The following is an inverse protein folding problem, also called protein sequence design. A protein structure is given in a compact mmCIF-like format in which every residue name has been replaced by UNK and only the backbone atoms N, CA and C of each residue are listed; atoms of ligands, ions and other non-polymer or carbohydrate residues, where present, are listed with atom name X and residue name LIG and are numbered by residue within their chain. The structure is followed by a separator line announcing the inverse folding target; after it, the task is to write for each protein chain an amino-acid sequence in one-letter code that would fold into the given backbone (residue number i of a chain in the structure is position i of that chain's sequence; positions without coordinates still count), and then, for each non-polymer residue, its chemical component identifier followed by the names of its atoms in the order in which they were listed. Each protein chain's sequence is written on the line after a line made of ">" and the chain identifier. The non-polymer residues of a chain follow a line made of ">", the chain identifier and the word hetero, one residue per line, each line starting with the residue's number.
data_IF_589048724507
#
_entry.id   IF_589048724507
#
_cell.length_a   1.000
_cell.length_b   1.000
_cell.length_c   1.000
_cell.angle_alpha   90.00
_cell.angle_beta   90.00
_cell.angle_gamma   90.00
#
_symmetry.space_group_name_H-M   'P 1'
#
loop_
_entity.id
_entity.type
_entity.pdbx_description
1 polymer ?
#
# COMPACT_ATOMS: atom_id res chain seq x y z
N UNK A 1 -19.49 -7.06 -19.34
CA UNK A 1 -18.25 -7.57 -18.97
C UNK A 1 -18.35 -7.46 -17.23
N UNK A 2 -17.59 -8.77 -17.26
CA UNK A 2 -17.73 -9.44 -15.81
C UNK A 2 -17.22 -8.16 -15.00
N UNK A 3 -17.38 -7.12 -14.13
CA UNK A 3 -17.01 -6.47 -13.50
C UNK A 3 -16.58 -6.97 -12.27
N UNK A 4 -14.56 -6.84 -12.24
CA UNK A 4 -14.01 -7.40 -12.35
C UNK A 4 -12.91 -6.92 -11.24
N UNK A 5 -12.91 -6.08 -11.35
CA UNK A 5 -11.92 -5.25 -10.69
C UNK A 5 -12.24 -4.75 -9.37
N UNK A 6 -11.93 -5.44 -8.56
CA UNK A 6 -11.60 -5.20 -7.07
C UNK A 6 -10.75 -3.78 -6.63
N UNK A 7 -11.69 -2.83 -6.26
CA UNK A 7 -10.97 -1.28 -6.46
C UNK A 7 -10.29 -1.37 -4.87
N UNK A 8 -9.37 -0.71 -4.44
CA UNK A 8 -8.29 -0.73 -2.99
C UNK A 8 -7.96 0.51 -2.81
N UNK A 9 -7.80 0.76 -1.28
CA UNK A 9 -7.69 1.94 -1.17
C UNK A 9 -5.73 2.19 -1.86
N UNK A 10 -5.18 1.47 -1.36
CA UNK A 10 -3.48 1.04 -1.91
C UNK A 10 -3.09 0.31 -2.90
N UNK A 11 -2.38 0.23 -3.70
CA UNK A 11 -1.66 -0.42 -4.56
C UNK A 11 -1.06 -1.87 -4.15
N UNK A 12 -0.45 -1.16 -2.57
CA UNK A 12 0.11 -2.19 -2.29
C UNK A 12 0.19 -2.12 -0.68
N UNK A 13 -0.33 -3.17 -0.53
CA UNK A 13 -1.06 -3.50 0.78
C UNK A 13 -0.07 -4.43 1.85
N UNK A 14 0.72 -4.86 2.70
CA UNK A 14 1.83 -5.33 2.93
C UNK A 14 1.97 -5.58 4.66
N UNK A 15 2.14 -6.33 5.24
CA UNK A 15 2.48 -7.17 6.26
C UNK A 15 4.01 -7.47 6.57
N UNK A 16 4.61 -6.96 7.36
CA UNK A 16 5.73 -7.34 7.42
C UNK A 16 6.17 -8.43 8.67
N UNK A 17 7.13 -9.56 8.17
CA UNK A 17 7.57 -10.72 8.61
C UNK A 17 9.28 -10.92 9.40
N UNK A 18 9.76 -9.65 8.81
CA UNK A 18 11.19 -9.54 9.32
C UNK A 18 11.73 -10.31 10.63
N UNK A 19 10.87 -10.15 11.58
CA UNK A 19 11.63 -11.06 12.92
C UNK A 19 11.51 -13.06 12.65
N UNK A 20 10.88 -13.39 11.90
CA UNK A 20 11.16 -14.45 11.42
C UNK A 20 12.04 -14.57 10.18
N UNK A 21 11.15 -14.17 9.15
CA UNK A 21 12.15 -13.66 7.94
C UNK A 21 13.85 -13.01 8.01
N UNK A 22 13.50 -12.49 8.51
CA UNK A 22 15.41 -11.85 8.82
C UNK A 22 16.13 -12.07 10.17
N UNK A 23 15.42 -11.85 11.37
CA UNK A 23 16.85 -12.24 12.64
C UNK A 23 16.39 -13.89 12.81
N UNK A 24 15.46 -14.88 11.99
CA UNK A 24 15.86 -16.20 12.27
C UNK A 24 16.38 -16.89 11.37
N UNK A 25 17.23 -16.15 10.24
CA UNK A 25 17.11 -16.63 8.98
C UNK A 25 18.06 -17.84 8.52
N UNK A 26 19.56 -17.23 9.44
CA UNK A 26 20.67 -18.32 9.50
C UNK A 26 20.21 -19.70 10.86
N UNK A 27 19.50 -19.37 11.56
CA UNK A 27 19.02 -20.30 12.73
C UNK A 27 17.97 -21.65 11.91
N UNK A 28 17.07 -21.33 11.43
CA UNK A 28 16.19 -21.82 10.67
C UNK A 28 16.48 -21.95 9.11
N UNK A 29 17.83 -21.66 8.90
CA UNK A 29 17.74 -22.67 7.35
C UNK A 29 17.58 -23.69 6.73
N UNK A 30 18.43 -24.79 7.87
CA UNK A 30 17.98 -25.94 7.82
C UNK A 30 16.93 -26.73 8.36
N UNK A 31 16.42 -26.02 9.09
CA UNK A 31 15.20 -26.72 9.73
C UNK A 31 13.72 -26.23 8.73
N UNK A 32 13.45 -27.94 8.31
CA UNK A 32 12.31 -27.84 7.52
C UNK A 32 11.31 -27.97 8.24
N UNK A 33 11.14 -27.92 9.38
CA UNK A 33 9.98 -27.74 10.25
C UNK A 33 9.19 -26.04 10.49
N UNK A 34 10.14 -25.79 10.49
CA UNK A 34 9.90 -24.10 10.74
C UNK A 34 9.16 -23.17 9.04
N UNK A 35 8.66 -24.64 8.59
CA UNK A 35 7.61 -24.49 6.89
C UNK A 35 6.28 -24.37 7.61
N UNK A 36 6.17 -24.93 8.47
CA UNK A 36 5.01 -24.58 9.17
C UNK A 36 4.29 -23.46 9.69
N UNK A 37 5.28 -23.04 10.45
CA UNK A 37 5.35 -21.36 11.09
C UNK A 37 5.62 -20.19 9.91
N UNK A 38 6.53 -20.32 9.01
CA UNK A 38 6.40 -19.64 7.67
C UNK A 38 4.60 -19.91 6.71
N UNK A 39 4.28 -20.81 6.88
CA UNK A 39 2.82 -21.01 6.32
C UNK A 39 1.98 -20.12 7.12
N UNK A 40 1.97 -20.68 8.54
CA UNK A 40 -0.06 -19.97 9.20
C UNK A 40 0.58 -18.53 8.93
N UNK A 41 2.11 -18.29 9.57
CA UNK A 41 2.16 -16.52 9.27
C UNK A 41 1.70 -16.33 7.62
N UNK A 42 2.33 -16.55 6.62
CA UNK A 42 1.37 -16.53 5.68
C UNK A 42 0.31 -16.62 5.30
N UNK A 43 -0.71 -17.68 5.75
CA UNK A 43 -1.76 -17.70 5.43
C UNK A 43 -2.41 -16.31 6.35
N UNK A 44 -2.35 -16.47 7.58
CA UNK A 44 -3.07 -15.11 8.52
C UNK A 44 -2.33 -13.51 8.00
N UNK A 45 -1.63 -13.45 7.12
CA UNK A 45 -1.22 -12.16 6.27
C UNK A 45 -2.35 -12.16 5.14
N UNK A 46 -2.01 -13.54 4.36
CA UNK A 46 -3.39 -13.57 3.41
C UNK A 46 -4.78 -13.37 3.25
N UNK A 47 -5.05 -14.01 4.65
CA UNK A 47 -6.16 -14.12 5.28
C UNK A 47 -7.19 -12.32 5.68
N UNK A 48 -5.94 -11.36 6.16
CA UNK A 48 -6.03 -9.89 5.39
C UNK A 48 -6.78 -9.27 4.72
N UNK A 49 -6.70 -10.14 3.51
CA UNK A 49 -6.77 -9.40 2.24
C UNK A 49 -5.38 -8.43 1.93
N UNK A 50 -4.14 -8.73 2.41
CA UNK A 50 -3.09 -7.92 2.04
C UNK A 50 -2.87 -8.54 0.41
N UNK A 51 -2.31 -7.86 -0.13
CA UNK A 51 -1.60 -8.01 -1.45
C UNK A 51 -0.43 -8.39 -1.56
N UNK A 52 0.67 -8.22 -0.49
CA UNK A 52 1.85 -8.38 -0.48
C UNK A 52 2.48 -9.03 0.88
N UNK A 53 3.46 -9.97 0.92
CA UNK A 53 4.14 -9.77 2.11
C UNK A 53 5.45 -9.37 2.04
N UNK A 54 5.83 -8.53 3.47
CA UNK A 54 7.34 -8.23 3.21
C UNK A 54 8.18 -9.05 4.30
N UNK A 55 9.28 -9.60 3.53
CA UNK A 55 10.28 -10.68 3.77
C UNK A 55 11.68 -10.04 4.09
N UNK A 56 12.41 -9.91 4.91
CA UNK A 56 13.63 -9.54 5.14
C UNK A 56 14.85 -10.18 5.38
N UNK A 57 14.83 -11.25 4.61
CA UNK A 57 15.71 -12.51 4.63
C UNK A 57 16.72 -11.44 3.76
N UNK A 58 18.21 -11.61 4.17
CA UNK A 58 19.59 -10.98 3.57
C UNK A 58 19.91 -11.82 2.34
N UNK A 59 20.29 -10.93 1.35
CA UNK A 59 20.97 -11.34 -0.05
C UNK A 59 21.78 -12.09 -0.42
N UNK A 60 22.52 -12.42 0.52
CA UNK A 60 23.78 -13.64 0.34
C UNK A 60 23.23 -15.01 -0.20
N UNK A 61 24.00 -15.66 -0.91
CA UNK A 61 23.55 -17.24 -1.37
C UNK A 61 23.77 -17.91 -0.06
N UNK A 62 23.96 -17.37 1.00
CA UNK A 62 24.04 -18.40 2.08
C UNK A 62 22.32 -18.65 2.35
N UNK A 63 21.63 -17.32 2.69
CA UNK A 63 20.51 -17.68 3.03
C UNK A 63 19.35 -17.55 1.64
N UNK A 64 19.76 -17.89 0.43
CA UNK A 64 18.79 -18.25 -0.45
C UNK A 64 17.85 -19.62 -0.89
N UNK A 65 18.26 -20.85 0.19
CA UNK A 65 17.46 -21.28 0.90
C UNK A 65 16.51 -21.17 1.92
N UNK A 66 16.62 -20.32 2.26
CA UNK A 66 15.49 -19.73 3.13
C UNK A 66 14.77 -18.90 2.81
N UNK A 67 14.83 -17.83 1.75
CA UNK A 67 14.39 -16.96 1.06
C UNK A 67 13.38 -18.02 0.44
N UNK A 68 13.84 -19.02 -0.32
CA UNK A 68 12.84 -19.39 -1.38
C UNK A 68 11.78 -19.58 -1.04
N UNK A 69 11.99 -20.67 0.61
CA UNK A 69 10.31 -21.21 1.01
C UNK A 69 9.67 -20.15 1.49
N UNK A 70 10.11 -18.81 2.06
CA UNK A 70 9.64 -17.88 2.34
C UNK A 70 8.25 -17.17 0.99
N UNK A 71 9.16 -17.13 -0.30
CA UNK A 71 9.07 -16.96 -1.20
C UNK A 71 7.36 -17.84 -2.11
N UNK A 72 7.68 -19.53 -2.08
CA UNK A 72 7.02 -20.19 -2.71
C UNK A 72 5.94 -19.98 -1.67
N UNK A 73 6.01 -20.28 -0.33
CA UNK A 73 4.70 -20.10 0.62
C UNK A 73 3.79 -19.39 0.61
N UNK A 74 4.52 -18.07 0.13
CA UNK A 74 3.40 -16.21 -0.43
C UNK A 74 3.08 -16.28 -1.53
N UNK A 75 3.36 -17.37 -2.88
CA UNK A 75 2.92 -17.64 -3.65
C UNK A 75 1.88 -18.29 -4.01
N UNK A 76 2.11 -19.57 -2.91
CA UNK A 76 1.28 -20.53 -2.75
C UNK A 76 -0.52 -19.70 -2.57
N UNK A 77 -0.27 -18.75 -1.54
CA UNK A 77 -1.50 -18.00 -0.57
C UNK A 77 -1.62 -16.68 -1.49
N UNK A 78 -1.30 -16.82 -3.03
CA UNK A 78 -1.29 -15.44 -3.79
C UNK A 78 -0.65 -14.50 -3.30
N UNK A 79 0.38 -14.12 -2.70
CA UNK A 79 0.50 -13.13 -2.17
C UNK A 79 1.84 -12.29 -3.13
N UNK A 80 1.75 -11.63 -3.91
CA UNK A 80 3.00 -10.91 -4.14
C UNK A 80 3.67 -10.62 -2.97
N UNK A 81 5.13 -10.47 -3.58
CA UNK A 81 6.39 -10.48 -2.31
C UNK A 81 7.28 -8.97 -2.28
N UNK A 82 7.03 -8.22 -1.27
CA UNK A 82 7.87 -7.17 -1.09
C UNK A 82 9.02 -7.37 -0.31
N UNK A 83 10.11 -8.07 -1.23
CA UNK A 83 11.80 -7.78 -0.60
C UNK A 83 11.79 -6.52 -0.56
N UNK A 84 12.24 -6.93 1.35
CA UNK A 84 12.83 -5.98 2.49
C UNK A 84 13.89 -6.39 2.90
N UNK A 85 15.06 -6.97 1.94
CA UNK A 85 16.40 -7.67 2.64
C UNK A 85 17.11 -6.61 2.53
N UNK A 86 18.49 -7.07 2.90
CA UNK A 86 19.53 -6.41 2.54
C UNK A 86 21.00 -6.88 2.25
N UNK A 87 21.81 -6.68 1.80
CA UNK A 87 23.01 -7.71 1.65
C UNK A 87 23.64 -7.38 3.20
N UNK A 88 23.74 -8.56 4.33
CA UNK A 88 24.03 -8.17 5.50
C UNK A 88 25.71 -7.56 6.12
N UNK A 89 26.46 -7.81 4.48
CA UNK A 89 27.83 -6.68 5.27
C UNK A 89 27.38 -5.59 4.66
N UNK A 90 26.44 -4.63 4.47
CA UNK A 90 25.58 -3.60 4.74
C UNK A 90 25.46 -2.96 6.41
N UNK A 91 25.15 -3.68 6.77
CA UNK A 91 24.90 -3.10 7.99
C UNK A 91 25.80 -4.39 9.45
N UNK A 92 26.86 -5.42 8.77
CA UNK A 92 27.31 -6.09 9.22
C UNK A 92 26.61 -6.95 10.32
N UNK A 93 25.38 -7.92 9.69
CA UNK A 93 24.88 -8.68 9.85
C UNK A 93 25.32 -9.52 10.04
N UNK A 94 25.12 -10.74 10.71
CA UNK A 94 25.52 -12.38 11.00
C UNK A 94 27.31 -12.46 10.32
N UNK A 95 27.75 -11.54 11.08
CA UNK A 95 29.24 -11.59 10.97
C UNK A 95 29.95 -11.74 9.60
N UNK A 96 29.24 -10.74 8.53
CA UNK A 96 29.50 -10.55 7.34
C UNK A 96 30.51 -9.37 7.40
N UNK A 97 31.63 -9.18 6.64
CA UNK A 97 32.39 -8.07 6.43
C UNK A 97 31.38 -6.81 5.98
N UNK A 98 31.89 -5.58 6.61
CA UNK A 98 31.12 -4.54 5.81
C UNK A 98 31.35 -4.53 4.36
N UNK A 99 30.74 -3.79 4.14
CA UNK A 99 30.70 -3.33 2.45
C UNK A 99 30.25 -2.06 2.37
N UNK A 100 30.88 -1.17 1.19
CA UNK A 100 30.66 0.37 0.73
C UNK A 100 29.10 -0.18 -0.30
N UNK A 101 29.11 1.43 -1.08
CA UNK A 101 28.18 1.77 -1.67
C UNK A 101 28.18 0.92 -2.59
N UNK A 102 29.19 0.80 -3.73
CA UNK A 102 30.03 0.26 -5.03
C UNK A 102 29.46 -1.14 -4.79
N UNK A 103 30.49 -1.74 -3.98
CA UNK A 103 30.27 -3.32 -3.78
C UNK A 103 29.22 -3.84 -3.42
N UNK A 104 27.70 -2.89 -2.36
CA UNK A 104 26.89 -3.11 -2.34
C UNK A 104 25.99 -3.38 -3.71
N UNK A 105 26.30 -2.08 -4.43
CA UNK A 105 25.19 -1.92 -5.99
C UNK A 105 25.20 -3.12 -6.94
N UNK A 106 27.13 -3.66 -6.92
CA UNK A 106 27.45 -4.42 -7.38
C UNK A 106 26.77 -5.83 -7.50
N UNK A 107 26.77 -6.07 -5.81
CA UNK A 107 26.35 -7.77 -5.51
C UNK A 107 24.31 -7.89 -5.59
N UNK A 108 23.99 -5.96 -5.44
CA UNK A 108 22.30 -6.41 -5.49
C UNK A 108 21.67 -6.82 -7.13
N UNK A 109 22.90 -6.32 -7.87
CA UNK A 109 22.96 -6.30 -9.58
C UNK A 109 22.76 -7.96 -9.81
N UNK A 110 23.80 -8.55 -8.98
CA UNK A 110 24.13 -10.18 -9.32
C UNK A 110 22.85 -10.48 -8.36
N UNK A 111 22.34 -10.65 -7.09
CA UNK A 111 21.45 -10.84 -6.97
C UNK A 111 20.29 -11.33 -7.90
N UNK A 112 19.39 -10.37 -8.26
CA UNK A 112 18.59 -10.28 -8.92
C UNK A 112 18.91 -11.35 -10.34
N UNK A 113 19.84 -10.44 -10.96
CA UNK A 113 20.73 -11.43 -12.24
C UNK A 113 20.58 -12.72 -12.33
N UNK A 114 20.96 -13.46 -10.80
CA UNK A 114 21.14 -14.89 -10.66
C UNK A 114 20.02 -15.83 -10.17
N UNK A 115 19.03 -14.89 -9.44
CA UNK A 115 17.59 -15.63 -8.65
C UNK A 115 16.69 -15.14 -10.03
N UNK A 116 16.73 -15.04 -10.94
CA UNK A 116 15.32 -14.73 -11.58
C UNK A 116 14.16 -15.33 -11.37
N UNK A 117 13.97 -16.49 -10.98
CA UNK A 117 13.34 -17.67 -10.15
C UNK A 117 12.27 -16.95 -8.76
N UNK A 118 13.08 -16.18 -8.73
CA UNK A 118 12.43 -15.63 -7.37
C UNK A 118 11.23 -14.48 -7.66
N UNK A 119 11.47 -13.31 -8.52
CA UNK A 119 10.51 -12.56 -9.09
C UNK A 119 9.29 -13.11 -9.96
N UNK A 120 8.48 -12.37 -9.64
CA UNK A 120 6.98 -12.11 -10.61
C UNK A 120 6.56 -10.72 -11.00
N UNK A 121 5.98 -10.58 -11.76
CA UNK A 121 5.00 -9.29 -12.31
C UNK A 121 4.50 -8.90 -10.74
N UNK A 122 4.45 -7.44 -10.52
CA UNK A 122 3.64 -7.02 -9.37
C UNK A 122 4.56 -7.33 -8.03
N UNK A 123 5.43 -7.52 -7.67
CA UNK A 123 6.82 -7.78 -6.75
C UNK A 123 6.73 -6.53 -6.75
N UNK A 124 7.97 -5.92 -5.32
CA UNK A 124 8.10 -4.83 -5.04
C UNK A 124 9.52 -5.14 -4.63
N UNK A 125 10.96 -4.99 -5.25
CA UNK A 125 12.15 -5.16 -4.49
C UNK A 125 12.42 -3.77 -3.47
N UNK A 126 13.07 -3.65 -2.78
CA UNK A 126 13.98 -2.63 -1.87
C UNK A 126 15.49 -3.52 -2.03
N UNK A 127 16.28 -2.25 -1.81
CA UNK A 127 18.08 -3.32 -2.45
C UNK A 127 18.36 -2.87 -0.89
N UNK A 128 17.85 -1.36 -0.09
CA UNK A 128 18.03 -1.92 0.88
C UNK A 128 17.05 -0.89 2.01
N UNK A 129 15.82 -1.48 3.27
CA UNK A 129 15.46 -0.77 3.85
C UNK A 129 16.31 0.22 4.78
N UNK A 130 15.87 0.85 5.43
CA UNK A 130 17.03 1.85 6.25
C UNK A 130 17.87 2.25 5.85
N UNK A 131 18.63 2.46 4.29
CA UNK A 131 20.16 2.47 3.99
C UNK A 131 20.90 3.30 5.34
N UNK A 132 20.42 4.26 5.48
CA UNK A 132 21.19 4.96 6.65
C UNK A 132 21.93 4.23 8.01
N UNK A 133 21.60 2.88 7.80
CA UNK A 133 21.57 1.99 9.06
C UNK A 133 23.09 1.39 9.06
N UNK A 134 23.08 1.38 7.35
CA UNK A 134 24.59 0.71 6.81
C UNK A 134 26.14 1.68 5.99
N UNK A 135 26.58 0.99 5.63
CA UNK A 135 27.83 0.78 4.89
C UNK A 135 28.49 2.46 5.24
N UNK A 136 28.54 3.61 4.50
CA UNK A 136 28.77 4.72 5.17
C UNK A 136 28.47 5.49 5.98
N UNK A 137 26.99 4.88 6.60
CA UNK A 137 26.01 5.44 7.69
C UNK A 137 25.12 6.45 7.33
N UNK A 138 24.94 7.42 8.28
CA UNK A 138 23.41 8.06 8.61
C UNK A 138 24.04 9.05 7.87
N UNK A 139 23.09 10.01 6.94
CA UNK A 139 23.76 11.39 6.56
C UNK A 139 23.44 12.33 7.36
N UNK A 140 22.95 12.38 8.52
CA UNK A 140 22.82 13.50 9.07
C UNK A 140 24.07 13.84 10.20
N UNK A 141 24.62 12.41 10.35
CA UNK A 141 25.65 11.91 10.95
C UNK A 141 27.17 12.23 10.58
N UNK A 142 26.79 12.14 9.18
CA UNK A 142 28.02 12.01 8.65
C UNK A 142 28.32 13.35 7.85
N UNK A 143 27.43 13.99 7.50
CA UNK A 143 27.30 15.21 6.22
C UNK A 143 26.91 14.90 4.93
N UNK A 144 27.20 13.41 4.82
CA UNK A 144 27.44 12.95 3.19
C UNK A 144 25.90 13.00 2.80
N UNK A 145 25.33 14.11 2.17
CA UNK A 145 23.79 14.00 1.80
C UNK A 145 24.22 13.74 0.47
N UNK A 146 24.58 14.34 0.13
CA UNK A 146 24.88 14.18 -1.86
C UNK A 146 25.43 13.17 -1.94
N UNK A 147 26.47 12.33 -1.63
CA UNK A 147 26.43 10.99 -1.53
C UNK A 147 25.65 9.74 -1.37
N UNK A 148 25.06 10.27 -0.56
CA UNK A 148 23.43 9.31 -0.11
C UNK A 148 22.71 9.45 -1.27
N UNK A 149 22.29 10.77 -1.57
CA UNK A 149 21.51 10.82 -2.98
C UNK A 149 22.03 9.80 -4.19
N UNK A 150 23.00 10.09 -4.45
CA UNK A 150 23.80 9.77 -5.27
C UNK A 150 23.77 8.24 -5.56
N UNK A 151 23.73 7.87 -4.41
CA UNK A 151 24.11 5.97 -3.77
C UNK A 151 22.43 5.67 -4.29
N UNK A 152 21.39 6.42 -3.45
CA UNK A 152 20.09 5.78 -3.92
C UNK A 152 19.78 5.82 -5.41
N UNK A 153 20.17 6.67 -6.00
CA UNK A 153 19.37 7.22 -7.69
C UNK A 153 20.30 6.71 -8.62
N UNK A 154 21.88 5.73 -8.18
CA UNK A 154 22.98 4.82 -9.20
C UNK A 154 22.30 3.71 -8.63
N UNK A 155 21.80 3.31 -7.58
CA UNK A 155 21.41 2.02 -7.26
C UNK A 155 19.95 1.99 -7.99
N UNK A 156 18.76 2.52 -7.76
CA UNK A 156 17.67 2.16 -8.81
C UNK A 156 17.75 2.37 -10.05
N UNK A 157 18.91 2.74 -10.45
CA UNK A 157 19.00 2.87 -12.23
C UNK A 157 19.65 1.27 -12.42
N UNK A 158 20.69 0.99 -11.58
CA UNK A 158 20.72 -0.15 -11.90
C UNK A 158 20.15 -1.60 -11.57
N UNK A 159 19.18 -1.13 -10.07
CA UNK A 159 18.68 -2.42 -10.35
C UNK A 159 17.03 -2.47 -11.44
N UNK A 160 16.53 -1.88 -11.99
CA UNK A 160 15.87 -1.06 -12.90
C UNK A 160 16.47 -1.52 -14.40
N UNK A 161 17.41 -1.74 -14.58
CA UNK A 161 17.97 -1.88 -15.60
C UNK A 161 18.14 -3.69 -15.92
N UNK A 162 18.74 -4.28 -14.32
CA UNK A 162 18.46 -5.71 -14.15
C UNK A 162 16.92 -6.22 -14.45
N UNK A 163 15.70 -5.66 -14.02
CA UNK A 163 14.61 -6.01 -13.88
C UNK A 163 14.34 -6.05 -15.16
N UNK A 164 14.67 -5.06 -15.98
CA UNK A 164 14.27 -4.78 -17.44
C UNK A 164 14.71 -5.75 -18.06
N UNK A 165 16.31 -6.64 -17.76
CA UNK A 165 16.70 -7.11 -18.76
C UNK A 165 16.42 -8.41 -18.66
N UNK A 166 15.50 -8.81 -17.67
CA UNK A 166 14.78 -10.08 -17.38
C UNK A 166 13.65 -9.93 -17.60
N UNK A 167 12.83 -9.09 -18.12
CA UNK A 167 11.61 -8.85 -18.95
C UNK A 167 10.91 -8.80 -17.91
N UNK A 168 10.64 -8.36 -15.99
CA UNK A 168 9.91 -8.60 -15.22
C UNK A 168 9.87 -6.90 -14.67
N UNK A 169 8.51 -6.92 -14.72
CA UNK A 169 7.54 -6.14 -13.68
C UNK A 169 7.58 -5.76 -12.77
N UNK A 170 9.12 -5.78 -11.30
CA UNK A 170 9.09 -5.40 -10.43
C UNK A 170 9.37 -3.71 -10.05
N UNK A 171 8.63 -3.23 -8.92
CA UNK A 171 8.71 -2.15 -8.45
C UNK A 171 9.97 -2.02 -7.72
N UNK A 172 10.42 -1.19 -7.98
CA UNK A 172 12.23 -1.11 -6.86
C UNK A 172 12.33 0.26 -6.89
N UNK A 173 11.64 0.84 -6.78
CA UNK A 173 12.13 2.59 -6.21
C UNK A 173 11.30 2.52 -4.99
N UNK A 174 11.31 1.53 -3.96
CA UNK A 174 10.64 1.85 -2.52
C UNK A 174 11.94 1.88 -1.61
N UNK A 175 12.69 2.68 -1.38
CA UNK A 175 13.72 3.26 -0.69
C UNK A 175 13.60 3.60 0.66
N UNK A 176 13.75 2.94 1.45
CA UNK A 176 12.40 3.25 2.89
C UNK A 176 13.50 3.79 3.51
N UNK A 177 13.47 4.78 4.24
CA UNK A 177 14.45 5.38 5.65
C UNK A 177 13.22 6.02 6.58
N UNK A 178 14.05 6.53 7.47
CA UNK A 178 13.39 7.39 8.74
C UNK A 178 13.45 8.80 8.50
N UNK A 179 11.77 9.18 8.90
CA UNK A 179 11.54 10.14 8.64
C UNK A 179 12.28 11.57 8.50
N UNK A 180 13.04 11.59 9.36
CA UNK A 180 13.94 12.37 9.46
C UNK A 180 15.12 12.88 8.02
N UNK A 181 15.59 11.17 8.06
CA UNK A 181 16.46 11.35 7.07
C UNK A 181 15.77 11.24 5.57
N UNK A 182 14.34 10.88 5.69
CA UNK A 182 13.33 10.92 4.37
C UNK A 182 13.56 13.15 4.24
N UNK A 183 13.20 13.94 5.23
CA UNK A 183 13.04 15.12 4.83
C UNK A 183 14.63 15.87 4.36
N UNK A 184 15.44 14.92 4.66
CA UNK A 184 16.75 15.66 3.93
C UNK A 184 16.83 15.22 2.49
N UNK A 185 16.98 13.56 2.37
CA UNK A 185 17.60 13.32 1.40
C UNK A 185 16.30 13.60 0.40
N UNK A 186 14.71 13.24 0.43
CA UNK A 186 14.20 13.42 -0.59
C UNK A 186 13.58 14.82 -1.16
N UNK A 187 14.64 15.08 -1.66
CA UNK A 187 14.05 16.55 -2.25
C UNK A 187 13.79 16.27 -3.71
N UNK A 188 13.05 17.44 -4.27
CA UNK A 188 12.00 16.88 -5.79
C UNK A 188 13.00 16.40 -6.98
N UNK A 189 14.43 16.99 -6.98
CA UNK A 189 15.03 16.11 -7.87
C UNK A 189 15.34 14.40 -7.48
N UNK A 190 15.63 14.49 -6.68
CA UNK A 190 16.14 13.19 -6.14
C UNK A 190 14.62 12.39 -5.92
N UNK A 191 13.42 12.53 -5.67
CA UNK A 191 12.26 12.28 -6.03
C UNK A 191 11.77 11.98 -6.82
N UNK A 192 12.24 13.00 -7.90
CA UNK A 192 12.06 12.44 -9.95
C UNK A 192 12.98 11.70 -10.26
N UNK A 193 14.28 11.66 -9.70
CA UNK A 193 15.12 10.55 -10.48
C UNK A 193 14.82 9.36 -9.89
N UNK A 194 13.46 9.31 -8.98
CA UNK A 194 13.15 7.41 -8.19
C UNK A 194 12.09 7.34 -8.64
N UNK A 195 11.37 7.87 -10.17
CA UNK A 195 10.32 8.11 -10.31
C UNK A 195 8.97 8.15 -9.30
N UNK A 196 9.51 9.32 -8.62
CA UNK A 196 8.25 10.05 -8.13
C UNK A 196 7.95 9.58 -6.82
N UNK A 197 8.72 8.48 -6.40
CA UNK A 197 8.10 7.85 -4.95
C UNK A 197 9.22 8.29 -3.83
N UNK A 198 8.39 8.68 -2.54
CA UNK A 198 9.09 8.76 -1.22
C UNK A 198 8.70 7.81 -0.46
N UNK A 199 9.28 6.63 0.32
CA UNK A 199 9.44 5.40 1.21
C UNK A 199 10.02 5.93 2.30
N UNK A 200 8.66 5.70 3.29
CA UNK A 200 9.44 6.21 4.85
C UNK A 200 9.26 5.35 5.74
N UNK A 201 9.84 5.02 6.56
CA UNK A 201 9.64 4.33 7.89
C UNK A 201 9.29 5.01 8.95
N UNK A 202 8.17 5.15 9.44
CA UNK A 202 7.74 6.19 10.34
C UNK A 202 6.76 5.83 11.19
N UNK A 203 7.33 6.22 12.44
CA UNK A 203 6.62 5.90 13.86
C UNK A 203 6.59 7.01 14.77
N UNK A 204 5.28 7.67 14.76
CA UNK A 204 4.68 8.58 15.33
C UNK A 204 3.75 8.38 16.41
N UNK A 205 3.44 9.17 17.68
CA UNK A 205 2.74 9.37 18.47
C UNK A 205 1.03 9.30 17.92
N UNK A 206 1.05 10.05 17.01
CA UNK A 206 -0.43 10.11 17.36
C UNK A 206 -0.82 10.36 15.86
N UNK A 207 -2.07 9.30 15.33
CA UNK A 207 -2.68 9.42 13.73
C UNK A 207 -3.00 10.59 13.19
N UNK A 208 -2.92 11.63 13.67
CA UNK A 208 -3.17 13.21 13.41
C UNK A 208 -1.54 13.58 13.00
N UNK A 209 -0.57 13.28 13.70
CA UNK A 209 1.17 13.40 13.18
C UNK A 209 1.39 12.70 11.98
N UNK A 210 0.93 11.64 12.08
CA UNK A 210 1.34 10.24 11.03
C UNK A 210 0.99 10.86 9.77
N UNK A 211 -0.53 11.49 9.65
CA UNK A 211 -1.20 12.22 8.41
C UNK A 211 -0.35 13.21 7.89
N UNK A 212 -0.43 13.90 9.46
CA UNK A 212 0.08 15.43 8.87
C UNK A 212 1.49 15.39 8.12
N UNK A 213 2.41 14.45 8.85
CA UNK A 213 4.09 14.12 7.92
C UNK A 213 3.88 13.43 6.89
N UNK A 214 3.84 12.34 6.23
CA UNK A 214 2.67 11.80 4.98
C UNK A 214 2.64 12.88 4.24
N UNK A 215 1.53 14.46 4.27
CA UNK A 215 1.46 15.51 3.66
C UNK A 215 2.33 15.97 3.66
N UNK A 216 3.43 16.81 4.64
CA UNK A 216 4.61 17.46 4.32
C UNK A 216 6.16 16.49 3.37
N UNK A 217 5.77 14.92 3.68
CA UNK A 217 6.76 14.56 2.91
C UNK A 217 6.60 14.68 1.56
N UNK A 218 4.89 14.52 1.03
CA UNK A 218 4.27 14.27 -0.48
C UNK A 218 4.82 15.88 -1.07
N UNK A 219 4.40 17.50 -0.05
CA UNK A 219 4.44 18.65 -0.88
C UNK A 219 5.56 18.65 -0.92
N UNK A 220 6.63 18.64 0.19
CA UNK A 220 7.98 19.38 0.14
C UNK A 220 8.75 17.90 -0.99
N UNK A 221 8.69 16.86 -0.82
CA UNK A 221 9.22 15.88 -2.16
C UNK A 221 8.30 16.33 -3.54
N UNK A 222 7.69 16.85 -3.72
CA UNK A 222 6.62 16.39 -4.86
C UNK A 222 6.25 15.18 -5.10
N UNK A 223 6.41 13.99 -4.62
CA UNK A 223 6.56 12.62 -4.77
C UNK A 223 5.14 12.04 -4.20
N UNK A 224 4.77 10.66 -4.40
CA UNK A 224 4.00 10.15 -3.78
C UNK A 224 4.60 9.36 -2.59
N UNK A 225 4.02 8.88 -1.44
CA UNK A 225 4.22 8.24 -0.16
C UNK A 225 4.20 6.72 -0.33
N UNK A 226 5.17 6.25 0.24
CA UNK A 226 4.89 4.86 0.75
C UNK A 226 5.21 5.19 1.78
N UNK A 227 4.54 4.23 3.10
CA UNK A 227 4.98 4.31 4.44
C UNK A 227 5.53 2.08 4.28
N UNK A 228 7.00 2.65 4.50
CA UNK A 228 7.88 0.89 4.04
C UNK A 228 7.29 1.06 5.46
N UNK A 229 7.37 1.24 6.67
CA UNK A 229 7.00 0.65 7.94
C UNK A 229 6.26 1.87 8.58
N UNK A 230 5.16 1.44 9.23
CA UNK A 230 4.40 1.76 10.75
C UNK A 230 3.78 0.69 11.11
N UNK A 231 3.51 1.39 12.49
CA UNK A 231 2.88 -0.06 13.18
C UNK A 231 2.49 0.98 14.97
N UNK A 232 2.10 0.34 15.71
CA UNK A 232 1.66 0.46 17.07
C UNK A 232 1.77 -0.56 17.92
N UNK A 233 2.02 -0.69 19.08
CA UNK A 233 2.38 0.30 19.96
C UNK A 233 4.47 0.17 19.67
N UNK A 234 5.02 1.17 19.89
CA UNK A 234 6.59 1.21 19.94
C UNK A 234 6.25 1.77 21.38
N UNK A 235 7.01 1.36 22.29
CA UNK A 235 6.97 1.83 23.46
C UNK A 235 7.25 3.37 24.22
N UNK A 236 8.76 3.57 22.86
CA UNK A 236 8.71 4.71 23.67
C UNK A 236 8.27 5.93 23.25
N UNK A 237 6.90 5.19 21.99
CA UNK A 237 6.51 6.22 20.75
C UNK A 237 5.06 6.43 21.39
N UNK A 238 4.56 5.52 22.21
CA UNK A 238 3.11 5.25 22.49
C UNK A 238 2.71 4.64 23.55
N UNK A 239 3.88 4.36 24.52
CA UNK A 239 3.69 3.75 25.67
C UNK A 239 3.40 2.28 25.66
N UNK A 240 2.84 1.33 26.53
CA UNK A 240 2.27 0.40 26.51
C UNK A 240 0.71 0.46 26.26
N UNK A 241 0.12 0.25 25.07
CA UNK A 241 -0.84 0.16 24.43
C UNK A 241 -1.78 -1.33 24.87
N UNK A 242 -3.01 -1.85 25.32
CA UNK A 242 -3.18 -2.99 25.23
C UNK A 242 -3.80 -2.81 23.84
N UNK A 243 -4.35 -3.80 23.51
CA UNK A 243 -5.02 -4.72 22.50
C UNK A 243 -5.92 -3.55 21.58
N UNK A 244 -7.14 -3.15 22.56
CA UNK A 244 -8.35 -2.00 22.38
C UNK A 244 -7.57 -0.76 21.92
N UNK A 245 -6.64 -0.42 22.33
CA UNK A 245 -5.75 0.32 22.31
C UNK A 245 -5.04 0.75 21.24
N UNK A 246 -4.67 -0.25 21.06
CA UNK A 246 -3.64 -0.80 19.54
C UNK A 246 -4.26 -0.65 18.24
N UNK A 247 -5.71 -1.22 18.44
CA UNK A 247 -6.81 -1.39 17.58
C UNK A 247 -7.18 -0.06 17.49
N UNK A 248 -7.70 0.60 18.12
CA UNK A 248 -8.32 2.24 18.00
C UNK A 248 -6.89 2.62 17.28
N UNK A 249 -6.01 2.82 17.81
CA UNK A 249 -5.20 3.66 17.04
C UNK A 249 -4.79 3.31 15.52
N UNK A 250 -4.35 1.94 15.22
CA UNK A 250 -4.36 1.42 14.00
C UNK A 250 -5.93 1.82 13.16
N UNK A 251 -7.07 1.78 13.50
CA UNK A 251 -8.60 2.20 12.92
C UNK A 251 -8.26 3.79 12.73
N UNK A 252 -7.71 4.71 13.40
CA UNK A 252 -7.31 6.44 13.50
C UNK A 252 -6.84 6.29 12.25
N UNK A 253 -5.20 5.62 12.40
CA UNK A 253 -4.21 5.85 11.62
C UNK A 253 -4.87 5.89 10.15
N UNK A 254 -5.07 4.32 9.98
CA UNK A 254 -5.39 3.88 8.54
C UNK A 254 -6.95 4.87 7.63
N UNK A 255 -7.64 5.09 8.86
CA UNK A 255 -8.77 5.94 8.32
C UNK A 255 -8.43 7.50 7.63
N UNK A 256 -7.33 8.10 8.36
CA UNK A 256 -6.57 8.91 7.49
C UNK A 256 -5.68 8.96 6.47
N UNK A 257 -5.25 7.90 6.36
CA UNK A 257 -4.21 7.99 5.12
C UNK A 257 -4.94 7.06 4.02
N UNK A 258 -6.12 6.49 4.35
CA UNK A 258 -6.48 6.24 2.80
C UNK A 258 -7.19 7.52 2.42
N UNK A 259 -7.56 8.91 3.44
CA UNK A 259 -8.24 9.74 2.91
C UNK A 259 -7.11 10.87 2.39
N UNK A 260 -5.62 10.40 2.18
CA UNK A 260 -4.69 10.59 1.81
C UNK A 260 -4.07 10.62 0.49
N UNK A 261 -4.40 11.16 -0.80
CA UNK A 261 -4.55 10.54 -1.92
C UNK A 261 -2.77 10.79 -2.79
N UNK A 262 -2.29 11.19 -2.07
CA UNK A 262 -0.65 11.01 -1.98
C UNK A 262 0.31 9.69 -1.46
N UNK A 263 -0.88 8.80 -0.97
CA UNK A 263 -0.35 7.69 -0.07
C UNK A 263 -0.85 6.29 -1.46
N UNK A 264 0.60 5.96 -1.53
CA UNK A 264 0.09 5.08 -2.93
C UNK A 264 0.42 3.01 -2.31
N UNK A 265 1.05 3.03 -1.34
CA UNK A 265 1.18 1.94 -1.04
C UNK A 265 1.66 2.05 0.83
N UNK A 266 1.07 0.77 1.59
CA UNK A 266 1.95 0.81 3.00
C UNK A 266 2.04 -0.81 3.22
N UNK A 267 3.18 -0.59 4.58
CA UNK A 267 3.35 -1.88 5.07
C UNK A 267 3.43 -1.83 6.75
N UNK A 268 2.58 -2.80 6.81
CA UNK A 268 2.48 -2.74 8.64
C UNK A 268 3.56 -3.64 8.82
N UNK A 269 4.33 -2.77 10.13
CA UNK A 269 5.02 -3.36 10.76
C UNK A 269 4.42 -4.00 12.31
N UNK A 270 4.13 -5.39 12.73
CA UNK A 270 4.67 -6.71 11.72
C UNK A 270 3.76 -7.70 12.19
N UNK A 271 3.74 -8.83 11.83
CA UNK A 271 3.04 -9.73 11.74
C UNK A 271 3.10 -10.63 13.92
N UNK A 272 4.31 -11.05 13.65
CA UNK A 272 4.37 -11.13 15.27
C UNK A 272 5.89 -11.19 15.75
N UNK A 273 6.32 -11.27 17.25
CA UNK A 273 7.58 -11.01 17.74
C UNK A 273 7.39 -9.62 18.13
N UNK A 274 6.75 -9.09 17.90
CA UNK A 274 7.14 -7.35 18.08
C UNK A 274 6.21 -6.62 19.27
N UNK A 275 6.58 -5.21 19.30
CA UNK A 275 5.32 -4.64 20.45
C UNK A 275 4.27 -4.35 19.64
N UNK A 276 4.39 -4.23 18.37
CA UNK A 276 3.70 -3.86 17.09
C UNK A 276 2.96 -5.13 16.55
N UNK A 277 2.92 -6.69 17.45
CA UNK A 277 2.26 -7.33 16.43
C UNK A 277 1.15 -7.59 15.85
N UNK A 278 0.68 -8.34 15.03
CA UNK A 278 -0.61 -8.94 15.17
C UNK A 278 -1.39 -9.75 15.66
N UNK A 279 -0.69 -11.00 15.74
CA UNK A 279 -1.06 -12.21 16.38
C UNK A 279 -0.21 -12.62 17.25
N UNK A 280 -0.68 -13.32 18.09
CA UNK A 280 0.19 -13.76 19.20
C UNK A 280 0.63 -14.76 18.76
N UNK A 281 1.55 -15.48 20.18
CA UNK A 281 2.72 -16.22 20.30
C UNK A 281 1.82 -17.54 19.53
N UNK A 282 0.35 -17.93 19.83
CA UNK A 282 -0.33 -18.97 19.56
C UNK A 282 -0.82 -19.02 18.17
N UNK A 283 -0.44 -17.95 17.14
CA UNK A 283 -1.26 -17.49 15.91
C UNK A 283 -2.14 -16.80 16.28
N UNK A 284 -3.10 -16.43 17.34
CA UNK A 284 -4.53 -16.32 17.60
C UNK A 284 -4.61 -14.16 17.10
N UNK A 285 -5.31 -14.64 16.64
CA UNK A 285 -5.55 -12.69 16.09
C UNK A 285 -5.64 -11.46 16.81
N UNK A 286 -4.70 -10.65 17.24
CA UNK A 286 -5.10 -9.76 18.29
C UNK A 286 -6.81 -9.05 17.43
N UNK A 287 -6.76 -8.05 18.30
CA UNK A 287 -7.96 -7.36 17.69
C UNK A 287 -7.77 -6.43 16.59
N UNK A 288 -6.85 -5.66 16.32
CA UNK A 288 -5.85 -5.00 15.75
C UNK A 288 -6.36 -5.71 13.98
N UNK A 289 -6.01 -7.53 14.04
CA UNK A 289 -6.12 -8.05 12.51
C UNK A 289 -7.65 -7.53 11.85
N UNK A 290 -8.69 -7.35 12.77
CA UNK A 290 -10.11 -6.39 12.41
C UNK A 290 -9.86 -5.71 11.78
N UNK A 291 -9.27 -4.49 12.01
CA UNK A 291 -8.89 -3.42 11.77
C UNK A 291 -7.96 -3.47 10.45
N UNK A 292 -7.27 -3.68 10.39
CA UNK A 292 -5.71 -4.27 9.45
C UNK A 292 -7.30 -4.56 8.36
N UNK A 293 -7.80 -5.83 8.60
CA UNK A 293 -8.81 -6.45 7.11
C UNK A 293 -10.17 -5.76 6.89
N UNK A 294 -10.51 -4.34 7.66
CA UNK A 294 -11.24 -3.60 7.00
C UNK A 294 -10.91 -2.71 5.95
N UNK A 295 -9.58 -2.32 6.26
CA UNK A 295 -8.85 -1.61 5.22
C UNK A 295 -8.50 -1.83 3.96
N UNK A 296 -8.05 -3.41 4.19
CA UNK A 296 -7.30 -4.32 3.35
C UNK A 296 -7.46 -5.15 2.25
N UNK A 297 -9.06 -5.76 2.87
CA UNK A 297 -10.11 -5.97 1.66
C UNK A 297 -11.52 -5.32 2.02
N UNK A 298 -11.64 -4.30 1.73
CA UNK A 298 -12.83 -3.31 2.10
C UNK A 298 -13.47 -4.17 1.17
N UNK A 299 -15.30 -3.65 1.39
CA UNK A 299 -16.79 -4.42 0.66
C UNK A 299 -16.33 -3.05 -0.15
N UNK A 300 -16.41 -3.29 -2.18
CA UNK A 300 -16.56 -2.76 -3.04
C UNK A 300 -18.32 -2.70 -3.45
N UNK A 301 -18.45 -1.34 -3.49
CA UNK A 301 -19.76 -1.36 -4.32
C UNK A 301 -19.63 -0.70 -5.52
N UNK A 302 -20.15 -1.48 -6.73
CA UNK A 302 -19.72 -1.62 -7.66
C UNK A 302 -21.02 -2.02 -8.63
N UNK A 303 -21.26 -1.77 -9.90
CA UNK A 303 -22.65 -1.72 -11.12
C UNK A 303 -22.29 -0.92 -12.28
N UNK A 304 -23.47 -0.90 -13.16
CA UNK A 304 -23.07 0.09 -14.55
C UNK A 304 -23.74 1.42 -13.92
N UNK A 305 -23.83 2.87 -14.98
CA UNK A 305 -24.33 3.81 -14.87
C UNK A 305 -25.16 4.20 -15.86
N UNK A 306 -25.99 4.04 -16.29
CA UNK A 306 -26.51 4.55 -17.06
C UNK A 306 -28.09 5.41 -17.60
N UNK A 307 -27.97 5.72 -18.89
CA UNK A 307 -29.44 7.14 -18.82
C UNK A 307 -30.81 6.38 -18.80
N UNK A 308 -31.60 6.84 -18.49
CA UNK A 308 -33.04 6.62 -18.72
C UNK A 308 -33.30 5.88 -20.02
N UNK A 309 -32.53 5.62 -21.17
CA UNK A 309 -32.48 4.85 -22.33
C UNK A 309 -31.55 3.18 -22.05
N UNK A 310 -31.02 3.36 -21.06
CA UNK A 310 -30.16 2.35 -20.80
C UNK A 310 -28.73 2.48 -22.00
N UNK A 311 -28.59 3.36 -22.23
CA UNK A 311 -27.11 4.01 -22.39
C UNK A 311 -25.95 4.05 -21.25
N UNK A 312 -24.98 3.47 -21.25
CA UNK A 312 -24.06 3.64 -20.62
C UNK A 312 -23.62 5.49 -20.39
N UNK A 313 -23.12 5.54 -19.17
CA UNK A 313 -23.12 6.96 -18.64
C UNK A 313 -21.25 7.18 -18.40
N UNK A 314 -20.46 7.98 -19.27
CA UNK A 314 -19.06 8.13 -18.82
C UNK A 314 -18.83 9.35 -17.75
N UNK A 315 -17.97 9.77 -17.23
CA UNK A 315 -17.57 10.64 -16.79
C UNK A 315 -18.19 11.31 -15.42
N UNK A 316 -18.96 10.16 -14.97
CA UNK A 316 -19.64 10.05 -13.43
C UNK A 316 -18.64 9.97 -12.47
N UNK A 317 -18.80 11.50 -11.63
CA UNK A 317 -17.91 11.17 -10.38
C UNK A 317 -19.03 10.51 -9.46
N UNK A 318 -18.16 9.37 -9.46
CA UNK A 318 -18.73 8.87 -7.89
C UNK A 318 -18.16 9.25 -6.67
N UNK A 319 -18.36 9.77 -5.27
CA UNK A 319 -18.30 10.30 -4.11
C UNK A 319 -18.84 9.45 -3.31
N UNK A 320 -18.16 8.75 -2.31
CA UNK A 320 -18.24 8.62 -0.93
C UNK A 320 -17.42 9.28 0.30
N UNK A 321 -17.48 9.17 1.42
CA UNK A 321 -16.39 9.43 2.81
C UNK A 321 -15.15 9.33 2.11
N UNK A 322 -14.90 8.70 2.18
CA UNK A 322 -13.32 7.89 2.08
C UNK A 322 -12.87 7.99 0.69
N UNK A 323 -13.50 8.26 -0.57
CA UNK A 323 -12.63 8.06 -2.28
C UNK A 323 -13.43 8.95 -2.80
N UNK A 324 -13.26 9.05 -3.75
CA UNK A 324 -13.81 10.23 -4.94
C UNK A 324 -12.99 9.24 -6.10
N UNK A 325 -13.83 8.86 -7.26
CA UNK A 325 -13.37 8.47 -8.47
C UNK A 325 -14.41 9.49 -9.74
N UNK A 326 -13.94 8.89 -10.82
CA UNK A 326 -14.71 8.89 -12.07
C UNK A 326 -14.58 7.87 -12.74
N UNK A 327 -15.47 8.02 -13.32
CA UNK A 327 -16.27 6.59 -13.88
C UNK A 327 -16.10 7.19 -15.43
N UNK A 328 -14.97 6.13 -16.11
CA UNK A 328 -14.89 6.61 -17.39
C UNK A 328 -15.44 5.90 -18.57
N UNK A 329 -16.35 4.42 -18.14
CA UNK A 329 -16.81 3.29 -19.06
C UNK A 329 -18.05 3.07 -18.74
N UNK A 330 -18.85 3.83 -17.86
CA UNK A 330 -19.94 3.45 -17.02
C UNK A 330 -19.82 2.31 -16.32
N UNK A 331 -18.60 2.14 -16.18
CA UNK A 331 -18.59 0.60 -14.71
C UNK A 331 -17.90 1.25 -13.75
N UNK A 332 -18.76 1.01 -12.34
CA UNK A 332 -17.75 1.83 -11.03
C UNK A 332 -17.58 0.69 -10.09
N UNK A 333 -16.60 1.01 -9.44
CA UNK A 333 -16.76 -0.45 -8.08
C UNK A 333 -15.96 0.55 -7.43
N UNK A 334 -16.41 1.12 -6.08
CA UNK A 334 -15.62 2.06 -5.07
C UNK A 334 -15.81 1.54 -3.60
N UNK A 335 -14.44 1.31 -2.75
CA UNK A 335 -14.25 0.71 -2.01
C UNK A 335 -14.94 1.51 -0.95
N UNK A 336 -15.33 0.81 0.19
CA UNK A 336 -16.74 1.57 0.99
C UNK A 336 -16.03 0.82 2.36
N UNK A 337 -15.87 1.66 3.97
CA UNK A 337 -15.44 1.10 5.92
C UNK A 337 -16.32 0.67 6.00
N UNK A 338 -17.79 1.45 6.61
CA UNK A 338 -18.71 1.50 7.25
C UNK A 338 -20.18 1.78 6.23
N UNK A 339 -20.98 2.14 7.31
CA UNK A 339 -22.36 3.07 6.50
C UNK A 339 -22.08 4.38 5.93
N UNK A 340 -22.32 4.49 4.69
CA UNK A 340 -21.93 5.93 3.98
C UNK A 340 -23.26 6.29 2.64
N UNK A 341 -23.42 7.20 2.43
CA UNK A 341 -24.28 7.44 1.33
C UNK A 341 -22.76 7.81 -0.06
N UNK A 342 -23.46 7.33 -0.92
CA UNK A 342 -22.56 7.60 -2.32
C UNK A 342 -23.21 8.21 -3.08
N UNK A 343 -22.65 9.25 -3.51
CA UNK A 343 -23.30 10.71 -4.49
C UNK A 343 -22.94 9.90 -6.12
N UNK A 344 -23.41 9.95 -6.84
CA UNK A 344 -23.43 9.59 -8.39
C UNK A 344 -23.54 11.02 -8.99
N UNK A 345 -22.99 11.93 -9.22
CA UNK A 345 -22.94 13.04 -10.12
C UNK A 345 -22.19 13.40 -12.18
N UNK A 346 -23.16 14.15 -12.50
CA UNK A 346 -22.66 14.48 -13.52
C UNK A 346 -23.23 16.07 -14.30
N UNK A 347 -22.61 16.34 -14.66
CA UNK A 347 -23.23 17.99 -15.56
C UNK A 347 -23.75 17.23 -16.80
N UNK A 348 -24.98 17.99 -16.47
CA UNK A 348 -26.75 17.60 -17.27
C UNK A 348 -27.26 16.19 -17.12
N UNK A 349 -26.84 15.69 -16.07
CA UNK A 349 -27.96 14.79 -15.27
C UNK A 349 -28.54 15.22 -13.71
N UNK A 350 -29.29 14.72 -13.52
CA UNK A 350 -29.84 14.36 -12.17
C UNK A 350 -28.54 13.39 -11.10
N UNK A 351 -28.60 14.58 -10.10
CA UNK A 351 -27.34 13.55 -9.14
C UNK A 351 -28.06 12.27 -7.87
N UNK A 352 -27.75 11.41 -8.02
CA UNK A 352 -28.63 10.26 -7.45
C UNK A 352 -27.34 10.12 -6.06
N UNK A 353 -28.25 9.55 -5.06
CA UNK A 353 -27.38 9.19 -3.57
C UNK A 353 -28.17 8.22 -3.10
N UNK A 354 -27.33 6.94 -3.06
CA UNK A 354 -27.69 5.90 -2.16
C UNK A 354 -26.80 5.83 -0.69
N UNK A 355 -27.95 4.64 0.02
CA UNK A 355 -27.67 4.34 1.31
C UNK A 355 -26.49 3.39 1.39
N UNK A 356 -25.18 3.11 1.60
CA UNK A 356 -24.45 1.51 1.72
C UNK A 356 -24.66 1.40 3.01
N UNK A 357 -24.26 0.20 3.38
CA UNK A 357 -23.81 -0.67 4.86
C UNK A 357 -22.68 -1.57 4.20
N UNK A 358 -21.68 -1.58 4.80
CA UNK A 358 -20.55 -2.31 4.61
C UNK A 358 -20.09 -3.67 5.39
N UNK A 359 -21.28 -3.66 6.35
CA UNK A 359 -21.77 -4.92 7.52
C UNK A 359 -21.92 -6.45 7.02
N UNK A 360 -21.02 -7.50 7.23
CA UNK A 360 -21.20 -8.80 6.83
C UNK A 360 -21.83 -9.15 5.45
N UNK A 361 -21.11 -8.20 4.40
CA UNK A 361 -21.16 -8.25 3.04
C UNK A 361 -20.17 -8.72 2.29
N UNK A 362 -19.64 -9.49 1.22
CA UNK A 362 -18.22 -8.95 0.52
C UNK A 362 -18.74 -7.70 -0.36
N UNK A 363 -19.10 -8.06 -1.45
CA UNK A 363 -19.53 -6.81 -2.52
C UNK A 363 -20.96 -6.44 -2.62
N UNK A 364 -21.21 -5.07 -2.71
CA UNK A 364 -22.63 -4.72 -2.96
C UNK A 364 -23.07 -4.20 -4.44
N UNK A 365 -23.58 -5.40 -5.32
CA UNK A 365 -23.66 -4.94 -6.83
C UNK A 365 -25.10 -4.08 -6.81
N UNK A 366 -25.00 -3.01 -7.17
CA UNK A 366 -25.71 -1.94 -7.57
C UNK A 366 -26.09 -1.08 -8.55
N UNK A 367 -26.93 -1.47 -9.53
CA UNK A 367 -26.99 -0.23 -10.99
C UNK A 367 -27.36 1.23 -10.35
N UNK A 368 -26.83 2.32 -11.32
CA UNK A 368 -27.53 3.25 -11.28
C UNK A 368 -27.67 4.00 -12.52
N UNK A 369 -29.54 4.51 -12.49
CA UNK A 369 -29.82 5.28 -13.58
C UNK A 369 -30.02 6.76 -13.33
N UNK A 370 -28.87 7.53 -14.01
CA UNK A 370 -29.09 8.67 -14.44
C UNK A 370 -30.11 9.54 -15.01
N UNK A 371 -30.86 10.44 -14.85
CA UNK A 371 -31.72 10.61 -15.57
C UNK A 371 -31.40 12.72 -16.01
N UNK A 372 -30.94 12.75 -17.34
CA UNK A 372 -31.06 14.13 -17.83
C UNK A 372 -31.20 15.30 -16.75
N UNK A 373 -30.73 16.47 -16.56
CA UNK A 373 -31.29 17.19 -16.30
C UNK A 373 -31.78 18.58 -17.42
N UNK A 374 -32.91 18.14 -17.62
CA UNK A 374 -33.78 18.99 -18.77
C UNK A 374 -33.45 20.54 -18.05
N UNK A 375 -32.78 21.61 -19.03
CA UNK A 375 -32.99 22.82 -18.43
C UNK A 375 -34.35 23.57 -18.23
N UNK A 376 -33.83 23.82 -17.15
CA UNK A 376 -35.11 24.77 -16.40
C UNK A 376 -36.00 25.64 -17.64
N UNK A 377 -35.52 25.93 -18.50
CA UNK A 377 -36.35 26.59 -20.07
C UNK A 377 -37.35 25.70 -20.16
N UNK A 378 -36.92 24.20 -20.97
CA UNK A 378 -37.62 23.38 -21.21
C UNK A 378 -38.56 22.89 -20.25
N UNK A 379 -38.33 22.58 -18.77
CA UNK A 379 -39.21 22.21 -18.07
C UNK A 379 -40.33 23.78 -17.88
N UNK A 380 -39.98 24.62 -17.69
CA UNK A 380 -40.72 26.11 -17.37
C UNK A 380 -41.62 26.00 -18.81
N UNK A 381 -41.15 25.98 -20.15
CA UNK A 381 -42.08 25.94 -21.21
C UNK A 381 -43.34 24.42 -21.74
N UNK A 382 -42.73 23.81 -21.14
CA UNK A 382 -43.61 21.80 -20.51
C UNK A 382 -44.46 22.47 -19.51
N UNK A 383 -44.30 23.52 -18.64
CA UNK A 383 -45.58 23.59 -17.64
C UNK A 383 -46.05 24.83 -17.99
N UNK A 384 -45.49 25.72 -18.48
CA UNK A 384 -46.19 26.81 -19.17
C UNK A 384 -47.29 26.40 -20.47
N UNK A 385 -46.99 25.44 -20.90
CA UNK A 385 -48.05 24.56 -22.48
C UNK A 385 -49.34 23.93 -21.42
N UNK A 386 -48.07 22.95 -20.89
CA UNK A 386 -49.32 21.98 -19.70
C UNK A 386 -50.36 22.79 -19.25
N UNK A 387 -50.00 24.01 -18.65
CA UNK A 387 -50.66 24.61 -17.82
C UNK A 387 -51.71 25.86 -18.77
N UNK A 388 -51.39 25.89 -19.98
CA UNK A 388 -52.05 26.32 -21.16
C UNK A 388 -53.46 25.29 -21.43
N UNK A 389 -53.02 23.96 -21.53
CA UNK A 389 -53.93 23.40 -22.06
C UNK A 389 -55.71 22.71 -21.00
N UNK A 390 -54.32 22.56 -19.31
CA UNK A 390 -54.95 22.22 -18.40
C UNK A 390 -56.52 23.58 -18.06
N UNK A 391 -55.63 25.15 -17.98
CA UNK A 391 -56.80 25.95 -18.47
C UNK A 391 -57.51 26.19 -19.26
N UNK A 392 -57.95 25.93 -20.32
CA UNK A 392 -58.61 25.41 -21.64
C UNK A 392 -59.55 24.28 -21.21
N UNK A 393 -59.49 23.60 -19.98
CA UNK A 393 -60.23 22.22 -20.12
C UNK A 393 -61.29 22.91 -18.25
N UNK A 394 -61.18 23.95 -17.91
CA UNK A 394 -61.72 24.72 -16.86
C UNK A 394 -62.93 25.81 -17.76
#
# INVERSE_FOLDING_TARGET
>A
MPINARERFFQVQSIDTMKYSRDLAREKIKDSTFDQTIEIQIKNIAGTGATHVSLGTPYEEEFMPYLKRWVVIARKYKLNVWFRGNLAGWENWFDYPKINRNLHTLKIKEFILNHPDLFDDGDVFSSCPECENGGPGDPRKTGDVDGFRNFIVNEYKTVKEAFKSLEKNVTANYYSMNGDVARLIMDKDTTAKLDGTVTVDHYVSTPEKLAKDIKNYAKESGGKIVLGEFGAPIPDIHGDLNQEEQAGWIDSALRKIVNTKEVIAINYWTNNASSTELWNDNNSPRLAVSNIEKYYNPVNVMGTIKDEKGNSVKEVTVKGRERTIVVTDGVYAIPVLDKESLTFSKLGYVSVNIGVKAENVKDIVKDIVLVKSYPRIFYSIYMKILNFFLGLLR
#
